data_IF_045029096414
#
_entry.id   IF_045029096414
#
_cell.length_a   1.000
_cell.length_b   1.000
_cell.length_c   1.000
_cell.angle_alpha   90.00
_cell.angle_beta   90.00
_cell.angle_gamma   90.00
#
_symmetry.space_group_name_H-M   'P 1'
#
loop_
_entity.id
_entity.type
_entity.pdbx_description
1 polymer ?
#
# COMPACT_ATOMS: atom_id res chain seq x y z
N UNK A 1 -1.86 -17.67 -13.05
CA UNK A 1 -0.19 -18.12 -12.76
C UNK A 1 -0.31 -18.01 -11.03
N UNK A 2 -0.88 -18.41 -10.29
CA UNK A 2 -0.89 -18.33 -8.70
C UNK A 2 0.33 -18.08 -8.71
N UNK A 3 0.75 -17.00 -7.85
CA UNK A 3 2.06 -16.50 -7.37
C UNK A 3 2.41 -17.31 -5.97
N UNK A 4 3.43 -18.03 -5.87
CA UNK A 4 3.84 -19.19 -4.59
C UNK A 4 4.95 -17.72 -3.72
N UNK A 5 4.75 -17.64 -3.01
CA UNK A 5 5.30 -16.97 -1.56
C UNK A 5 5.71 -17.90 -0.23
N UNK A 6 5.94 -18.92 -0.38
CA UNK A 6 6.58 -19.96 0.86
C UNK A 6 7.91 -19.47 1.29
N UNK A 7 8.45 -19.15 2.32
CA UNK A 7 9.11 -18.77 2.85
C UNK A 7 9.53 -17.07 2.55
N UNK A 8 8.65 -16.19 2.07
CA UNK A 8 8.98 -14.85 1.81
C UNK A 8 8.00 -14.25 3.17
N UNK A 9 8.65 -12.88 3.93
CA UNK A 9 7.79 -12.31 4.82
C UNK A 9 7.34 -11.28 3.86
N UNK A 10 6.08 -10.25 4.30
CA UNK A 10 5.43 -9.44 3.39
C UNK A 10 4.65 -8.20 4.70
N UNK A 11 5.47 -7.28 5.09
CA UNK A 11 5.17 -6.31 5.79
C UNK A 11 3.77 -4.84 4.68
N UNK A 12 2.50 -5.02 4.99
CA UNK A 12 1.47 -4.97 5.04
C UNK A 12 1.33 -3.29 5.76
N UNK A 13 1.35 -1.92 5.27
CA UNK A 13 0.97 -0.78 5.89
C UNK A 13 -0.58 -0.30 5.89
N UNK A 14 -1.11 -0.43 7.16
CA UNK A 14 -2.46 -0.49 7.12
C UNK A 14 -3.52 -1.26 6.52
N UNK A 15 -3.40 -2.56 7.14
CA UNK A 15 -3.97 -3.65 6.87
C UNK A 15 -5.12 -4.63 7.69
N UNK A 16 -5.88 -3.56 8.06
CA UNK A 16 -6.92 -4.00 8.56
C UNK A 16 -8.34 -3.86 7.95
N UNK A 17 -8.08 -3.15 6.79
CA UNK A 17 -9.34 -3.09 5.98
C UNK A 17 -9.09 -2.39 4.66
N UNK A 18 -9.99 -2.42 3.91
CA UNK A 18 -10.02 -2.17 2.69
C UNK A 18 -8.62 -3.17 1.79
N UNK A 19 -8.43 -2.41 0.73
CA UNK A 19 -7.01 -2.72 -0.20
C UNK A 19 -6.10 -3.50 0.69
N UNK A 20 -6.01 -2.72 2.04
CA UNK A 20 -4.61 -3.19 2.73
C UNK A 20 -5.39 -4.86 3.53
N UNK A 21 -6.75 -5.28 3.92
CA UNK A 21 -6.85 -6.55 3.93
C UNK A 21 -6.48 -7.51 3.05
N UNK A 22 -7.16 -7.23 1.87
CA UNK A 22 -7.05 -7.94 0.72
C UNK A 22 -5.78 -8.22 0.04
N UNK A 23 -4.62 -7.32 0.51
CA UNK A 23 -3.22 -7.72 0.44
C UNK A 23 -2.84 -9.06 1.60
N UNK A 24 -3.02 -8.64 2.66
CA UNK A 24 -2.74 -9.60 4.13
C UNK A 24 -2.99 -10.97 3.53
N UNK A 25 -4.42 -10.98 3.39
CA UNK A 25 -5.31 -12.29 2.46
C UNK A 25 -4.42 -13.06 1.97
N UNK A 26 -4.39 -12.03 0.29
CA UNK A 26 -3.75 -12.63 -0.36
C UNK A 26 -2.04 -12.96 -0.37
N UNK A 27 -1.27 -12.51 0.14
CA UNK A 27 0.15 -12.76 0.86
C UNK A 27 0.05 -13.97 1.59
N UNK A 28 -0.94 -14.21 2.62
CA UNK A 28 -0.86 -15.29 3.31
C UNK A 28 -1.43 -16.62 2.50
N UNK A 29 -3.09 -16.33 1.72
CA UNK A 29 -3.02 -17.15 0.71
C UNK A 29 -1.81 -17.89 -0.27
N UNK A 30 -0.81 -16.85 -0.65
CA UNK A 30 -0.37 -17.33 -1.49
C UNK A 30 0.80 -17.90 -0.63
N UNK A 31 0.99 -17.85 0.99
CA UNK A 31 2.24 -18.71 1.22
C UNK A 31 3.22 -17.61 2.55
N UNK A 32 3.22 -16.46 2.39
CA UNK A 32 4.00 -15.74 2.63
C UNK A 32 3.59 -15.82 4.74
N UNK A 33 4.88 -15.48 4.94
CA UNK A 33 4.47 -14.54 6.56
C UNK A 33 4.20 -13.68 6.88
N UNK A 34 3.05 -13.26 7.20
CA UNK A 34 2.11 -11.87 7.64
C UNK A 34 2.66 -10.73 8.26
N UNK A 35 3.28 -9.92 8.45
CA UNK A 35 3.03 -8.65 9.13
C UNK A 35 2.55 -7.79 8.69
N UNK A 36 1.69 -6.89 9.40
CA UNK A 36 0.42 -5.52 9.28
C UNK A 36 0.69 -4.72 10.36
N UNK A 37 0.70 -3.55 9.81
CA UNK A 37 0.21 -2.52 10.66
C UNK A 37 -0.99 -1.99 10.85
N UNK A 38 -1.58 -1.23 12.15
CA UNK A 38 -2.96 -0.90 12.37
C UNK A 38 -2.65 0.28 13.29
N UNK A 39 -3.67 1.31 13.49
CA UNK A 39 -3.34 2.65 14.06
C UNK A 39 -4.44 2.70 15.15
N UNK A 40 -5.42 2.36 14.85
CA UNK A 40 -6.46 1.86 16.20
C UNK A 40 -7.76 1.29 16.17
N UNK A 41 -7.72 0.13 15.28
CA UNK A 41 -8.62 -1.23 14.77
C UNK A 41 -7.90 -2.53 15.64
N UNK A 42 -8.09 -2.50 17.04
CA UNK A 42 -7.31 -3.29 17.64
C UNK A 42 -7.82 -5.02 17.52
N UNK A 43 -8.96 -4.58 18.02
CA UNK A 43 -10.03 -6.09 17.69
C UNK A 43 -9.86 -6.30 16.21
N UNK A 44 -9.98 -5.45 15.50
CA UNK A 44 -9.76 -6.21 13.91
C UNK A 44 -8.80 -6.81 13.85
N UNK A 45 -7.91 -6.15 14.14
CA UNK A 45 -6.65 -6.63 13.97
C UNK A 45 -5.84 -7.90 14.90
N UNK A 46 -7.00 -7.86 15.95
CA UNK A 46 -6.65 -9.61 16.61
C UNK A 46 -7.19 -10.35 15.76
N UNK A 47 -8.45 -10.09 15.40
CA UNK A 47 -9.42 -11.19 14.88
C UNK A 47 -8.72 -11.53 13.44
N UNK A 48 -8.08 -10.44 13.10
CA UNK A 48 -7.55 -11.09 11.56
C UNK A 48 -6.28 -11.89 11.72
N UNK A 49 -5.51 -11.65 12.79
CA UNK A 49 -4.30 -12.60 13.30
C UNK A 49 -5.05 -14.41 13.44
N UNK A 50 -6.01 -14.25 14.20
CA UNK A 50 -6.46 -15.14 14.49
C UNK A 50 -6.98 -16.24 13.59
N UNK A 51 -7.77 -15.30 12.78
CA UNK A 51 -8.31 -16.11 11.12
C UNK A 51 -7.12 -16.86 10.22
N UNK A 52 -5.78 -15.58 10.20
CA UNK A 52 -4.91 -16.59 9.42
C UNK A 52 -4.14 -17.37 10.06
N UNK A 53 -4.09 -17.34 11.72
CA UNK A 53 -3.02 -18.78 12.16
C UNK A 53 -4.18 -19.98 12.39
N UNK A 54 -5.57 -20.08 12.37
CA UNK A 54 -6.50 -20.82 12.03
C UNK A 54 -5.86 -21.37 10.84
N UNK A 55 -5.74 -20.94 9.67
CA UNK A 55 -5.64 -20.97 7.96
C UNK A 55 -3.64 -21.45 7.82
N UNK A 56 -3.16 -21.38 9.16
CA UNK A 56 -1.25 -22.03 9.43
C UNK A 56 -0.71 -20.60 8.80
N UNK A 57 -0.91 -19.94 8.64
CA UNK A 57 -0.79 -18.41 7.98
C UNK A 57 0.24 -17.92 9.64
N UNK A 58 1.37 -17.71 9.29
CA UNK A 58 2.09 -17.16 10.96
C UNK A 58 1.75 -15.42 10.57
N UNK A 59 0.65 -14.97 11.30
CA UNK A 59 0.55 -13.46 11.01
C UNK A 59 1.35 -12.89 12.26
N UNK A 60 1.46 -11.31 12.02
CA UNK A 60 2.15 -10.29 13.23
C UNK A 60 1.52 -8.59 12.67
N UNK A 61 0.13 -8.31 13.71
CA UNK A 61 -0.06 -7.50 13.79
C UNK A 61 0.59 -6.02 14.83
N UNK A 62 0.83 -4.77 14.46
CA UNK A 62 1.49 -3.93 14.41
C UNK A 62 1.07 -2.91 15.18
N UNK A 63 0.47 -2.41 16.77
CA UNK A 63 -0.30 -1.15 16.69
C UNK A 63 1.25 0.59 16.51
N UNK A 64 0.68 1.24 15.64
CA UNK A 64 1.44 2.37 15.52
C UNK A 64 0.43 3.71 14.36
N UNK A 65 1.43 4.85 15.03
CA UNK A 65 1.80 5.70 13.24
C UNK A 65 2.44 5.37 12.34
N UNK A 66 2.34 5.58 10.88
CA UNK A 66 2.99 4.70 10.16
C UNK A 66 3.81 6.46 9.94
N UNK A 67 3.33 8.27 10.19
CA UNK A 67 3.95 9.28 10.46
C UNK A 67 5.41 9.23 11.30
N UNK A 68 4.90 8.10 12.21
CA UNK A 68 5.99 7.83 12.90
C UNK A 68 7.36 7.28 12.44
N UNK A 69 8.12 8.10 12.41
CA UNK A 69 9.87 7.18 12.27
C UNK A 69 10.02 6.31 12.91
N UNK A 70 10.28 6.46 14.21
CA UNK A 70 10.52 5.59 15.21
C UNK A 70 9.91 4.20 15.24
N UNK A 71 8.22 4.11 14.97
CA UNK A 71 7.63 3.45 14.87
C UNK A 71 8.04 2.60 13.60
N UNK A 72 8.12 3.17 12.83
CA UNK A 72 8.44 2.54 11.40
C UNK A 72 9.79 1.56 11.83
N UNK A 73 10.68 2.19 12.41
CA UNK A 73 11.74 1.47 12.64
C UNK A 73 11.69 -0.05 13.25
N UNK A 74 10.69 0.47 14.18
CA UNK A 74 10.42 -0.47 15.70
C UNK A 74 9.36 -1.86 14.97
N UNK A 75 8.56 -1.74 14.00
CA UNK A 75 7.88 -2.68 13.14
C UNK A 75 8.58 -3.36 12.30
N UNK A 76 9.50 -2.78 11.50
CA UNK A 76 10.53 -3.60 10.73
C UNK A 76 11.34 -4.21 11.63
N UNK A 77 12.31 -3.21 12.28
CA UNK A 77 12.74 -4.55 13.32
C UNK A 77 11.99 -6.34 14.27
N UNK A 78 10.96 -5.58 14.22
CA UNK A 78 9.93 -6.61 14.74
C UNK A 78 9.86 -7.74 14.02
N UNK A 79 9.51 -7.48 12.55
CA UNK A 79 9.00 -8.51 11.86
C UNK A 79 10.80 -9.21 11.34
N UNK A 80 11.77 -8.31 11.52
CA UNK A 80 13.24 -8.84 11.37
C UNK A 80 13.60 -10.19 12.63
N UNK A 81 13.15 -9.37 13.63
CA UNK A 81 13.18 -10.37 15.04
C UNK A 81 12.55 -11.91 14.98
N UNK A 82 11.45 -11.34 14.17
CA UNK A 82 10.61 -12.71 14.22
C UNK A 82 10.64 -13.67 13.14
N UNK A 83 11.10 -13.04 11.88
CA UNK A 83 11.38 -13.91 10.69
C UNK A 83 12.52 -14.18 10.06
N UNK A 84 13.50 -13.57 10.61
CA UNK A 84 15.22 -13.32 9.86
C UNK A 84 15.41 -12.12 8.34
N UNK A 85 14.07 -12.12 8.18
CA UNK A 85 13.50 -11.33 6.69
C UNK A 85 12.50 -10.52 5.91
N UNK A 86 12.98 -9.67 5.12
CA UNK A 86 11.92 -8.44 4.98
C UNK A 86 12.13 -8.70 3.28
N UNK A 87 11.06 -9.83 2.92
CA UNK A 87 11.00 -9.80 1.02
C UNK A 87 10.09 -8.50 0.40
N UNK A 88 8.78 -8.49 0.95
CA UNK A 88 7.77 -7.70 0.56
C UNK A 88 7.65 -6.50 1.43
N UNK A 89 7.47 -4.97 1.13
CA UNK A 89 6.99 -4.16 1.71
C UNK A 89 5.88 -3.44 1.03
N UNK A 90 4.63 -3.39 1.46
CA UNK A 90 3.52 -2.68 0.77
C UNK A 90 3.07 -1.46 1.36
N UNK A 91 3.28 -0.54 0.89
CA UNK A 91 3.41 0.89 1.77
C UNK A 91 2.00 1.04 1.52
N UNK A 92 0.97 0.57 1.92
CA UNK A 92 -0.77 1.22 1.56
C UNK A 92 -1.46 2.07 2.61
N UNK A 93 -1.01 2.46 3.58
CA UNK A 93 -1.93 3.53 4.60
C UNK A 93 -2.12 4.48 4.02
N UNK A 94 -2.88 5.07 4.52
CA UNK A 94 -3.67 6.36 3.95
C UNK A 94 -4.12 6.98 4.18
N UNK A 95 -4.87 7.93 4.03
CA UNK A 95 -5.99 9.07 4.17
C UNK A 95 -6.28 10.06 3.46
N UNK A 96 -7.67 10.43 3.52
CA UNK A 96 -8.00 11.66 3.08
C UNK A 96 -8.35 12.64 4.13
N UNK A 97 -8.65 14.04 3.64
CA UNK A 97 -9.09 14.87 4.34
C UNK A 97 -9.14 15.73 3.04
N UNK A 98 -10.46 15.89 2.26
CA UNK A 98 -11.29 15.99 1.38
C UNK A 98 -11.73 17.58 1.64
N UNK A 99 -11.64 18.68 0.97
CA UNK A 99 -11.51 19.92 1.45
C UNK A 99 -11.39 20.99 -0.35
N UNK A 100 -11.90 21.91 -0.69
CA UNK A 100 -11.42 22.76 -1.44
C UNK A 100 -10.29 23.80 -0.63
N UNK A 101 -9.58 23.94 -1.44
CA UNK A 101 -7.86 24.60 -0.91
C UNK A 101 -8.02 26.08 -0.15
N UNK A 102 -9.15 26.38 -0.63
CA UNK A 102 -9.88 27.85 -0.03
C UNK A 102 -10.11 27.63 1.14
N UNK A 103 -10.77 26.54 1.42
CA UNK A 103 -11.14 25.76 2.93
C UNK A 103 -10.70 25.17 3.75
N UNK A 104 -9.40 24.08 3.01
CA UNK A 104 -8.80 23.34 3.93
C UNK A 104 -7.50 23.96 5.00
N UNK A 105 -7.43 23.47 6.28
CA UNK A 105 -6.85 23.68 7.20
C UNK A 105 -5.20 23.47 6.73
N UNK A 106 -4.43 24.03 7.26
CA UNK A 106 -3.36 23.65 7.81
C UNK A 106 -2.81 21.96 8.12
N UNK A 107 -3.88 21.57 9.00
CA UNK A 107 -3.60 20.44 9.38
C UNK A 107 -4.24 19.29 8.71
N UNK A 108 -5.40 19.54 7.60
CA UNK A 108 -6.06 18.82 7.00
C UNK A 108 -5.01 18.41 5.90
N UNK A 109 -4.16 19.36 5.59
CA UNK A 109 -3.11 19.00 4.83
C UNK A 109 -2.08 18.20 4.85
N UNK A 110 -1.18 18.48 6.69
CA UNK A 110 -0.13 18.29 7.32
C UNK A 110 -0.64 16.80 7.74
N UNK A 111 -2.37 16.70 7.96
CA UNK A 111 -2.44 14.74 8.24
C UNK A 111 -1.99 13.73 6.98
N UNK A 112 -2.70 14.48 5.94
CA UNK A 112 -2.26 14.12 4.71
C UNK A 112 -1.13 13.69 4.44
N UNK A 113 -0.30 14.84 3.99
CA UNK A 113 1.45 13.98 3.81
C UNK A 113 1.59 13.38 4.82
N UNK A 114 1.68 13.18 6.01
CA UNK A 114 2.34 13.02 7.08
C UNK A 114 1.98 11.25 7.11
N UNK A 115 0.61 10.92 7.07
CA UNK A 115 0.03 9.64 6.74
C UNK A 115 0.98 9.12 5.47
N UNK A 116 0.33 9.62 4.22
CA UNK A 116 0.42 9.26 2.86
C UNK A 116 1.43 9.21 2.70
N UNK A 117 2.51 10.06 2.76
CA UNK A 117 3.53 10.39 1.59
C UNK A 117 5.07 10.60 2.71
N UNK A 118 4.51 10.98 4.43
CA UNK A 118 6.30 10.63 4.68
C UNK A 118 6.09 9.08 5.64
N UNK A 119 4.64 9.01 5.96
CA UNK A 119 4.74 7.46 6.05
C UNK A 119 5.50 6.00 5.27
N UNK A 120 5.40 6.51 3.83
CA UNK A 120 5.90 5.88 3.00
C UNK A 120 7.47 5.64 2.85
N UNK A 121 7.80 7.01 3.43
CA UNK A 121 9.67 7.51 3.51
C UNK A 121 9.85 7.15 4.41
N UNK A 122 9.02 6.69 5.92
CA UNK A 122 9.29 6.53 7.27
C UNK A 122 9.85 4.65 7.17
N UNK A 123 8.80 4.02 6.17
CA UNK A 123 8.47 2.55 6.03
C UNK A 123 9.85 2.32 4.76
N UNK A 124 9.95 2.97 3.72
CA UNK A 124 11.69 2.51 2.78
C UNK A 124 12.70 3.10 3.42
N UNK A 125 12.74 4.07 4.38
CA UNK A 125 13.66 3.92 4.89
C UNK A 125 14.37 2.85 6.35
N UNK A 126 12.95 2.85 6.95
CA UNK A 126 13.49 1.35 7.58
C UNK A 126 14.23 0.14 7.38
N UNK A 127 13.24 0.00 5.86
CA UNK A 127 13.66 -1.32 5.63
C UNK A 127 14.73 -1.27 4.10
N UNK A 128 15.07 0.23 4.33
CA UNK A 128 16.49 0.58 2.95
C UNK A 128 17.97 -0.60 3.43
N UNK A 129 18.13 -0.48 4.69
CA UNK A 129 19.32 -1.09 5.05
C UNK A 129 18.86 -2.54 5.18
N UNK A 130 17.96 -2.86 5.79
CA UNK A 130 17.84 -4.69 5.57
C UNK A 130 18.04 -5.07 4.85
N UNK A 131 17.17 -4.71 3.30
CA UNK A 131 17.17 -4.67 2.31
C UNK A 131 18.27 -4.78 1.03
N UNK A 132 18.98 -4.08 1.79
CA UNK A 132 19.98 -3.43 0.73
C UNK A 132 21.54 -4.55 1.35
N UNK A 133 21.30 -5.13 2.35
CA UNK A 133 22.07 -6.08 3.18
C UNK A 133 21.79 -7.40 2.29
N UNK A 134 20.75 -7.98 2.70
CA UNK A 134 19.89 -9.24 1.85
C UNK A 134 19.96 -9.26 0.66
N UNK A 135 20.29 -8.16 -0.11
CA UNK A 135 20.72 -8.05 -1.73
C UNK A 135 19.21 -8.79 -2.47
N UNK A 136 17.96 -8.68 -2.14
CA UNK A 136 16.80 -8.84 -2.58
C UNK A 136 15.62 -7.87 -1.55
N UNK A 137 14.54 -8.00 -2.67
CA UNK A 137 13.41 -7.20 -1.86
C UNK A 137 12.45 -6.93 -2.76
N UNK A 138 11.50 -6.03 -2.50
CA UNK A 138 10.43 -5.44 -3.17
C UNK A 138 9.61 -4.69 -2.59
N UNK A 139 9.92 -3.63 -2.84
CA UNK A 139 9.24 -2.29 -2.36
C UNK A 139 7.74 -2.22 -3.51
N UNK A 140 6.21 -2.03 -2.65
CA UNK A 140 5.20 -1.44 -3.58
C UNK A 140 4.34 -0.26 -3.01
N UNK A 141 4.40 0.82 -3.28
CA UNK A 141 3.63 1.69 -2.88
C UNK A 141 2.06 1.88 -3.52
N UNK A 142 1.46 1.72 -2.87
CA UNK A 142 -0.06 2.35 -3.44
C UNK A 142 -0.31 4.21 -3.62
N UNK A 143 -0.48 4.56 -4.90
CA UNK A 143 -1.13 5.61 -5.23
C UNK A 143 -2.04 5.67 -5.38
N UNK A 144 -2.51 6.49 -6.44
CA UNK A 144 -4.16 6.67 -7.36
C UNK A 144 -4.18 7.57 -7.95
N UNK A 145 -4.73 6.87 -8.74
CA UNK A 145 -5.02 7.89 -10.26
C UNK A 145 -5.38 9.14 -10.29
N UNK A 146 -5.86 9.32 -8.85
CA UNK A 146 -5.84 11.12 -8.57
C UNK A 146 -4.49 11.99 -8.32
N UNK A 147 -3.51 10.85 -8.18
CA UNK A 147 -2.14 11.56 -8.25
C UNK A 147 -1.60 11.39 -9.47
N UNK A 148 -2.11 11.16 -10.70
CA UNK A 148 -1.87 12.02 -11.92
C UNK A 148 -2.73 12.26 -12.36
N UNK A 149 -4.01 12.50 -12.20
CA UNK A 149 -5.15 13.06 -12.92
C UNK A 149 -5.52 14.30 -12.09
N UNK A 150 -5.32 14.47 -10.97
CA UNK A 150 -6.06 15.48 -9.55
C UNK A 150 -7.15 15.37 -9.65
N UNK A 151 -8.12 15.74 -8.73
CA UNK A 151 -9.33 15.60 -8.29
C UNK A 151 -9.49 16.98 -7.23
N UNK A 152 -10.98 17.75 -7.51
CA UNK A 152 -11.23 18.89 -7.08
C UNK A 152 -11.76 18.44 -5.59
N UNK A 153 -11.06 19.38 -4.95
CA UNK A 153 -11.25 19.19 -3.27
C UNK A 153 -10.26 17.94 -2.77
N UNK A 154 -9.01 17.57 -3.64
CA UNK A 154 -8.36 16.34 -3.04
C UNK A 154 -6.97 17.37 -3.29
N UNK A 155 -6.65 17.93 -3.30
CA UNK A 155 -5.50 18.93 -3.70
C UNK A 155 -3.76 18.23 -2.15
N UNK A 156 -4.49 18.52 -1.64
CA UNK A 156 -3.54 17.58 -0.63
C UNK A 156 -3.08 15.88 -0.87
N UNK A 157 -4.13 15.12 -1.09
CA UNK A 157 -4.44 13.91 -1.31
C UNK A 157 -3.66 13.38 -2.81
N UNK A 158 -4.01 14.59 -3.76
CA UNK A 158 -3.37 14.24 -5.06
C UNK A 158 -1.94 14.35 -5.16
N UNK A 159 -1.49 15.61 -4.21
CA UNK A 159 0.07 15.86 -3.93
C UNK A 159 0.53 14.66 -3.76
N UNK A 160 0.27 13.79 -2.21
CA UNK A 160 0.79 13.46 -1.38
C UNK A 160 0.72 11.89 -2.21
N UNK A 161 0.02 11.66 -3.52
CA UNK A 161 0.03 10.51 -4.22
C UNK A 161 1.17 10.52 -5.36
N UNK A 162 1.15 11.61 -6.18
CA UNK A 162 1.97 11.86 -6.34
C UNK A 162 3.45 12.11 -6.31
N UNK A 163 3.69 12.46 -4.72
CA UNK A 163 4.82 12.35 -4.27
C UNK A 163 5.63 11.26 -4.13
N UNK A 164 4.78 10.43 -4.33
CA UNK A 164 4.75 8.86 -3.87
C UNK A 164 5.33 8.33 -5.33
N UNK A 165 5.24 8.45 -6.43
CA UNK A 165 5.71 8.27 -7.30
C UNK A 165 7.30 8.72 -8.19
N UNK A 166 7.32 10.51 -7.60
CA UNK A 166 8.12 10.68 -7.80
C UNK A 166 9.94 10.07 -6.60
N UNK A 167 8.93 10.11 -5.77
CA UNK A 167 9.60 9.36 -4.31
C UNK A 167 10.69 7.69 -4.97
N UNK A 168 9.27 6.91 -5.17
CA UNK A 168 9.41 5.44 -5.48
C UNK A 168 10.53 5.36 -6.98
N UNK A 169 10.41 6.31 -7.50
CA UNK A 169 11.46 6.38 -8.94
C UNK A 169 12.79 6.69 -8.55
N UNK A 170 13.16 7.83 -7.61
CA UNK A 170 14.10 7.68 -6.84
C UNK A 170 14.93 6.62 -6.21
N UNK A 171 14.32 6.04 -5.21
CA UNK A 171 14.47 5.13 -4.66
C UNK A 171 14.61 3.84 -5.46
N UNK A 172 13.65 3.33 -6.46
CA UNK A 172 14.26 2.39 -7.17
C UNK A 172 15.98 2.36 -8.31
N UNK A 173 16.14 3.88 -8.35
CA UNK A 173 17.12 4.20 -8.65
C UNK A 173 18.80 3.81 -7.70
N UNK A 174 18.44 4.08 -6.54
CA UNK A 174 19.44 4.02 -5.15
C UNK A 174 19.77 2.60 -5.20
N UNK A 175 18.36 1.43 -5.22
CA UNK A 175 18.43 -0.04 -4.91
C UNK A 175 18.30 -0.65 -5.93
N UNK A 176 18.35 -0.52 -7.33
CA UNK A 176 18.21 -1.25 -8.31
C UNK A 176 19.83 -2.33 -8.07
N UNK A 177 20.72 -1.58 -8.62
CA UNK A 177 22.10 -2.42 -7.95
C UNK A 177 21.94 -3.36 -6.93
N UNK A 178 21.14 -2.92 -5.81
CA UNK A 178 20.85 -4.14 -5.01
C UNK A 178 19.73 -5.19 -5.05
N UNK A 179 19.71 -5.66 -6.15
CA UNK A 179 18.61 -6.55 -6.49
C UNK A 179 16.63 -6.19 -5.80
N UNK A 180 16.92 -5.10 -5.38
CA UNK A 180 15.39 -4.58 -4.79
C UNK A 180 14.89 -3.27 -5.72
N UNK A 181 13.42 -4.19 -6.17
CA UNK A 181 12.58 -3.01 -6.80
C UNK A 181 11.66 -2.30 -5.72
N UNK A 182 11.49 -1.12 -6.66
CA UNK A 182 10.52 -0.30 -6.35
C UNK A 182 9.24 0.03 -7.51
N UNK A 183 8.40 -0.27 -6.71
CA UNK A 183 7.05 -0.19 -7.50
C UNK A 183 6.15 1.00 -7.21
N UNK A 184 5.14 1.00 -8.04
CA UNK A 184 4.09 2.15 -7.85
C UNK A 184 2.37 1.25 -8.24
N UNK A 185 2.26 0.84 -7.48
CA UNK A 185 0.06 0.45 -7.89
C UNK A 185 -0.70 1.49 -7.99
N UNK A 186 -1.17 1.80 -8.95
CA UNK A 186 -2.10 3.53 -9.05
C UNK A 186 -3.41 2.54 -9.26
N UNK A 187 -4.75 2.29 -8.06
CA UNK A 187 -6.16 2.32 -8.23
C UNK A 187 -6.78 3.37 -9.11
N UNK A 188 -7.68 2.74 -9.24
CA UNK A 188 -8.90 4.14 -9.52
C UNK A 188 -9.94 3.97 -8.34
N UNK A 189 -11.29 3.92 -8.70
CA UNK A 189 -12.03 3.71 -7.78
C UNK A 189 -12.23 2.28 -7.02
N UNK A 190 -12.09 1.60 -6.13
CA UNK A 190 -11.93 0.46 -5.57
C UNK A 190 -13.04 0.51 -4.79
N UNK A 191 -14.17 -0.76 -4.50
CA UNK A 191 -15.12 -0.75 -3.33
C UNK A 191 -14.85 -1.12 -2.45
N UNK A 192 -14.65 -0.19 -1.13
CA UNK A 192 -13.92 -0.25 -0.10
C UNK A 192 -15.18 0.75 0.70
N UNK A 193 -15.03 0.19 2.02
CA UNK A 193 -15.80 1.79 3.09
C UNK A 193 -15.95 3.01 2.45
N UNK A 194 -14.77 3.59 1.74
CA UNK A 194 -14.48 4.86 1.69
C UNK A 194 -15.49 5.29 0.40
N UNK A 195 -15.85 4.06 -0.55
CA UNK A 195 -16.15 4.54 -1.66
C UNK A 195 -17.52 4.14 -1.56
N UNK A 196 -18.12 2.84 -0.20
CA UNK A 196 -19.87 2.93 0.09
C UNK A 196 -20.21 4.14 0.49
N UNK A 197 -19.59 4.95 0.81
CA UNK A 197 -20.20 6.36 1.44
C UNK A 197 -20.70 7.35 0.29
N UNK A 198 -20.24 6.75 -1.10
CA UNK A 198 -20.91 7.96 -1.98
C UNK A 198 -21.99 7.99 -1.84
N UNK A 199 -22.48 9.05 -2.55
CA UNK A 199 -23.66 9.23 -2.92
C UNK A 199 -24.58 8.58 -4.28
N UNK A 200 -25.40 8.28 -4.89
CA UNK A 200 -25.74 7.64 -6.01
C UNK A 200 -25.38 8.52 -7.22
N UNK A 201 -25.62 9.70 -7.50
CA UNK A 201 -25.13 10.35 -8.35
C UNK A 201 -23.35 10.98 -8.53
N UNK A 202 -22.70 10.71 -7.79
CA UNK A 202 -21.44 10.99 -7.88
C UNK A 202 -20.93 9.42 -8.32
N UNK A 203 -21.69 8.30 -7.37
CA UNK A 203 -21.20 6.45 -7.60
C UNK A 203 -21.82 6.57 -9.72
N UNK A 204 -22.85 7.52 -10.14
CA UNK A 204 -23.22 6.86 -11.67
C UNK A 204 -22.15 7.97 -12.16
N UNK A 205 -21.78 9.26 -11.77
CA UNK A 205 -20.66 10.01 -12.69
C UNK A 205 -19.31 9.12 -12.81
N UNK A 206 -18.61 7.88 -11.62
CA UNK A 206 -17.92 7.50 -11.53
C UNK A 206 -17.79 6.77 -12.42
N UNK A 207 -19.04 5.72 -12.60
CA UNK A 207 -18.87 4.38 -13.20
C UNK A 207 -19.25 4.49 -14.65
N UNK A 208 -19.74 5.76 -15.42
CA UNK A 208 -19.61 6.53 -16.61
C UNK A 208 -18.40 6.60 -16.97
N UNK A 209 -17.19 7.17 -16.21
CA UNK A 209 -16.04 7.98 -16.29
C UNK A 209 -15.30 6.08 -16.54
N UNK A 210 -15.84 5.29 -15.94
CA UNK A 210 -14.59 4.13 -15.99
C UNK A 210 -14.92 3.19 -17.41
N UNK A 211 -14.84 2.90 -18.62
CA UNK A 211 -14.18 2.23 -19.41
C UNK A 211 -14.38 0.50 -18.88
N UNK A 212 -14.40 0.18 -17.98
CA UNK A 212 -14.90 -1.20 -17.46
C UNK A 212 -15.81 -1.10 -16.81
N UNK A 213 -16.92 -0.02 -16.87
CA UNK A 213 -18.00 0.58 -16.30
C UNK A 213 -18.12 -0.14 -14.84
N UNK A 214 -17.52 -0.50 -14.08
CA UNK A 214 -17.51 -0.96 -12.63
C UNK A 214 -16.64 -0.67 -11.82
N UNK A 215 -16.54 -0.48 -10.80
CA UNK A 215 -15.76 -0.15 -9.20
C UNK A 215 -14.82 -1.46 -9.28
N UNK A 216 -13.36 -1.73 -9.05
CA UNK A 216 -12.42 -2.55 -8.64
C UNK A 216 -12.96 -3.05 -7.83
N UNK A 217 -12.79 -4.20 -7.37
CA UNK A 217 -12.30 -5.27 -5.77
C UNK A 217 -11.44 -4.84 -5.58
N UNK A 218 -11.35 -4.87 -4.07
CA UNK A 218 -10.02 -5.11 -3.33
C UNK A 218 -8.78 -6.37 -3.72
N UNK A 219 -9.19 -7.01 -4.22
CA UNK A 219 -8.62 -8.47 -4.01
C UNK A 219 -8.27 -7.99 -6.20
N UNK A 220 -8.61 -7.15 -6.74
CA UNK A 220 -7.82 -6.55 -8.24
C UNK A 220 -6.67 -5.90 -8.11
N UNK A 221 -6.67 -5.28 -6.71
CA UNK A 221 -5.50 -4.06 -6.88
C UNK A 221 -4.32 -5.48 -5.95
N UNK A 222 -4.69 -6.30 -5.08
CA UNK A 222 -3.96 -7.23 -4.53
C UNK A 222 -3.21 -8.04 -5.33
N UNK A 223 -3.75 -8.52 -6.46
CA UNK A 223 -3.23 -9.41 -7.42
C UNK A 223 -2.18 -8.66 -8.39
N UNK A 224 -2.73 -6.92 -8.80
CA UNK A 224 -1.63 -6.61 -9.09
C UNK A 224 -0.29 -6.46 -8.65
N UNK A 225 -0.86 -6.01 -7.02
CA UNK A 225 0.62 -6.17 -6.16
C UNK A 225 1.25 -7.32 -6.04
N UNK A 226 0.89 -8.29 -5.96
CA UNK A 226 1.07 -10.02 -5.95
C UNK A 226 2.33 -10.15 -6.75
N UNK A 227 1.58 -9.70 -8.29
CA UNK A 227 2.86 -9.83 -9.45
C UNK A 227 3.47 -8.45 -9.52
N UNK A 228 3.67 -7.68 -8.90
CA UNK A 228 5.11 -6.86 -9.01
C UNK A 228 5.59 -7.30 -7.82
N UNK A 229 5.12 -8.10 -6.78
CA UNK A 229 6.28 -8.85 -5.84
C UNK A 229 6.94 -10.11 -6.37
N UNK A 230 6.22 -10.36 -7.25
CA UNK A 230 6.71 -11.94 -7.96
C UNK A 230 7.90 -12.24 -8.60
N UNK A 231 8.79 -13.30 -8.70
CA UNK A 231 10.06 -13.37 -9.80
C UNK A 231 9.36 -12.66 -11.06
N UNK A 232 8.35 -13.49 -11.56
CA UNK A 232 7.50 -12.73 -13.12
C UNK A 232 8.00 -10.99 -13.00
N UNK A 233 8.30 -10.36 -12.10
CA UNK A 233 8.22 -8.68 -12.65
C UNK A 233 9.31 -8.50 -11.86
N UNK A 234 10.68 -9.72 -11.91
CA UNK A 234 11.95 -8.93 -11.42
C UNK A 234 12.60 -7.88 -11.97
N UNK A 235 12.53 -7.88 -13.25
CA UNK A 235 12.84 -7.05 -14.69
C UNK A 235 12.27 -5.57 -14.61
N UNK A 236 11.10 -5.09 -13.13
CA UNK A 236 10.00 -4.17 -13.60
C UNK A 236 11.11 -3.59 -12.51
N UNK A 237 11.23 -2.33 -12.37
CA UNK A 237 11.62 -1.11 -11.41
C UNK A 237 11.64 -0.15 -11.68
N UNK A 238 10.41 0.63 -10.82
CA UNK A 238 10.61 2.43 -11.14
C UNK A 238 9.06 2.73 -11.92
N UNK A 239 8.35 1.66 -11.78
CA UNK A 239 7.23 1.36 -12.81
C UNK A 239 6.27 2.10 -11.74
N UNK A 240 4.94 2.50 -12.46
CA UNK A 240 3.60 2.94 -12.22
C UNK A 240 2.77 2.40 -13.02
N UNK A 241 2.18 1.00 -12.03
CA UNK A 241 0.92 -0.03 -12.92
C UNK A 241 -0.19 0.80 -12.59
N UNK A 242 -0.87 1.16 -13.38
CA UNK A 242 -2.30 1.75 -13.57
C UNK A 242 -3.50 0.64 -13.14
N UNK A 243 -4.05 0.36 -12.01
CA UNK A 243 -5.02 -0.49 -12.17
C UNK A 243 -6.64 -0.06 -11.68
N UNK A 244 -6.89 0.97 -12.56
CA UNK A 244 -8.14 1.81 -12.57
C UNK A 244 -8.89 1.78 -13.62
N UNK A 245 -9.46 0.41 -14.54
CA UNK A 245 -10.33 -0.08 -15.65
C UNK A 245 -10.43 0.96 -16.36
N UNK A 246 -9.23 1.42 -17.02
CA UNK A 246 -9.27 2.88 -18.07
C UNK A 246 -9.41 3.85 -17.72
N UNK A 247 -9.92 4.48 -16.58
CA UNK A 247 -10.02 5.74 -15.90
C UNK A 247 -8.91 6.77 -16.54
N UNK A 248 -7.81 6.32 -16.72
CA UNK A 248 -6.37 7.18 -16.63
C UNK A 248 -5.63 6.06 -17.75
N UNK A 249 -5.10 6.53 -18.81
CA UNK A 249 -4.46 5.92 -19.71
C UNK A 249 -3.70 6.64 -20.16
#
# INVERSE_FOLDING_TARGET
MQADFRGFTALVTGGTRGIGRALVNAFADAGANVAFTYRSSSDTAAALVDALDEQGTEALSLQGDVADLETAQAHVDAVLDRWGTLDVLVNNAGITRDGLVLRMSEDDWDDVIDTNLKGVFNFCKATYMPMMRQQSGTIVNISSVVGATGNAGQTNYAASKAGIVGFSKSLAKELGSRNVTVNVVAPGYVQTDMTDELDDETRETILDAVPLDRLAEPDEIADAVLFLASPAAAYITGHVLHVNGGLSM
#
